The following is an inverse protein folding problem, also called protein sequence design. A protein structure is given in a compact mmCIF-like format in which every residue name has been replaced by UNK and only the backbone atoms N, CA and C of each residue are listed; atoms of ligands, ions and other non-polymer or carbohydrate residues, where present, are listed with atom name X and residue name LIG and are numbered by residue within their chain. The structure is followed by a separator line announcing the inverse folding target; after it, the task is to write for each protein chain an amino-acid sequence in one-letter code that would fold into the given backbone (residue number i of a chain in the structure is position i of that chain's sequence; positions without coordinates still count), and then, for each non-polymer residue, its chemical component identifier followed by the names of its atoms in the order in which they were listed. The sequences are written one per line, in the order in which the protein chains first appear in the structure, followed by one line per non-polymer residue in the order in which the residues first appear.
data_IF_990495503738
#
_entry.id   IF_990495503738
#
_cell.length_a   1.000
_cell.length_b   1.000
_cell.length_c   1.000
_cell.angle_alpha   90.00
_cell.angle_beta   90.00
_cell.angle_gamma   90.00
#
_symmetry.space_group_name_H-M   'P 1'
#
loop_
_entity.id
_entity.type
_entity.pdbx_description
1 polymer ?
#
# COMPACT_ATOMS: atom_id res chain seq x y z
N UNK A 1 -8.63 16.39 17.06
CA UNK A 1 -9.34 16.00 15.51
C UNK A 1 -9.85 14.56 16.13
N UNK A 2 -11.21 15.21 15.12
CA UNK A 2 -12.47 14.11 15.37
C UNK A 2 -11.87 12.85 14.27
N UNK A 3 -11.44 11.98 14.49
CA UNK A 3 -11.68 10.56 13.71
C UNK A 3 -12.86 10.21 13.46
N UNK A 4 -13.37 10.48 12.86
CA UNK A 4 -14.15 9.35 11.83
C UNK A 4 -14.05 8.00 11.83
N UNK A 5 -14.51 7.61 12.94
CA UNK A 5 -14.52 6.18 13.43
C UNK A 5 -16.01 5.53 12.72
N UNK A 6 -16.18 5.04 11.58
CA UNK A 6 -17.71 4.76 10.87
C UNK A 6 -18.13 3.77 11.97
N UNK A 7 -19.53 4.22 12.11
CA UNK A 7 -20.30 2.98 13.40
C UNK A 7 -20.41 1.42 12.90
N UNK A 8 -19.61 0.17 13.46
CA UNK A 8 -20.02 -0.87 12.85
C UNK A 8 -21.61 -1.27 12.83
N UNK A 9 -22.27 -0.75 11.40
CA UNK A 9 -23.24 -1.00 10.81
C UNK A 9 -23.14 -2.52 11.23
N UNK A 10 -24.63 -3.14 12.09
CA UNK A 10 -25.17 -4.20 12.45
C UNK A 10 -25.84 -5.01 11.22
N UNK A 11 -25.25 -4.62 10.14
CA UNK A 11 -26.10 -5.33 8.85
C UNK A 11 -24.67 -6.46 7.79
N UNK A 12 -24.66 -7.02 7.64
CA UNK A 12 -23.66 -8.42 6.89
C UNK A 12 -23.47 -7.70 5.02
N UNK A 13 -23.38 -6.41 5.32
CA UNK A 13 -22.57 -5.70 3.90
C UNK A 13 -21.77 -5.11 3.99
N UNK A 14 -20.39 -6.09 3.45
CA UNK A 14 -19.13 -5.72 3.36
C UNK A 14 -19.02 -4.05 3.16
N UNK A 15 -18.75 -2.86 4.08
CA UNK A 15 -18.60 -1.58 4.35
C UNK A 15 -17.48 -1.42 3.22
N UNK A 16 -18.14 -1.71 1.57
CA UNK A 16 -17.38 -1.22 0.38
C UNK A 16 -17.53 0.18 0.81
N UNK A 17 -17.24 1.69 0.89
CA UNK A 17 -17.50 2.97 0.92
C UNK A 17 -16.98 2.74 -0.48
N UNK A 18 -18.14 3.69 -1.15
CA UNK A 18 -18.43 3.61 -2.63
C UNK A 18 -16.72 4.49 -3.01
N UNK A 19 -16.28 5.80 -1.89
CA UNK A 19 -15.40 6.08 -2.18
C UNK A 19 -13.78 5.31 -2.51
N UNK A 20 -13.65 4.32 -1.53
CA UNK A 20 -13.23 3.15 -1.86
C UNK A 20 -13.04 2.26 -3.32
N UNK A 21 -14.57 2.16 -3.46
CA UNK A 21 -14.18 1.56 -4.91
C UNK A 21 -13.51 2.53 -6.34
N UNK A 22 -14.01 4.39 -5.98
CA UNK A 22 -13.85 5.48 -6.81
C UNK A 22 -12.09 5.53 -6.99
N UNK A 23 -11.61 5.32 -5.82
CA UNK A 23 -9.90 5.42 -5.45
C UNK A 23 -8.93 4.55 -6.16
N UNK A 24 -9.76 3.43 -6.19
CA UNK A 24 -9.01 1.90 -6.74
C UNK A 24 -9.12 1.82 -8.28
N UNK A 25 -10.23 2.41 -8.49
CA UNK A 25 -10.88 2.35 -10.30
C UNK A 25 -9.53 3.22 -10.61
N UNK A 26 -9.44 4.78 -10.14
CA UNK A 26 -8.46 5.88 -10.42
C UNK A 26 -7.35 5.01 -10.18
N UNK A 27 -7.12 4.47 -9.50
CA UNK A 27 -5.44 3.89 -9.26
C UNK A 27 -4.87 2.91 -10.39
N UNK A 28 -5.87 2.41 -10.93
CA UNK A 28 -5.82 1.13 -11.83
C UNK A 28 -6.13 1.69 -13.33
N UNK A 29 -6.69 3.14 -13.24
CA UNK A 29 -6.79 4.38 -14.19
C UNK A 29 -5.03 4.65 -14.49
N UNK A 30 -4.96 5.14 -13.75
CA UNK A 30 -3.43 6.00 -13.05
C UNK A 30 -2.14 4.80 -13.93
N UNK A 31 -2.28 3.69 -13.41
CA UNK A 31 -1.19 2.74 -13.83
C UNK A 31 -1.53 2.52 -15.57
N UNK A 32 -2.47 2.24 -16.03
CA UNK A 32 -2.72 1.83 -17.64
C UNK A 32 -2.26 3.24 -18.49
N UNK A 33 -2.26 4.54 -17.50
CA UNK A 33 -1.80 5.46 -18.46
C UNK A 33 -0.29 5.67 -18.30
N UNK A 34 0.11 4.92 -17.19
CA UNK A 34 2.02 5.18 -17.23
C UNK A 34 1.94 6.15 -16.73
N UNK A 35 1.36 6.52 -15.61
CA UNK A 35 1.65 8.04 -15.19
C UNK A 35 2.50 7.47 -13.75
N UNK A 36 3.58 7.82 -13.98
CA UNK A 36 4.64 6.93 -12.37
C UNK A 36 4.51 8.67 -11.59
N UNK A 37 4.27 8.74 -10.43
CA UNK A 37 4.46 10.10 -9.67
C UNK A 37 5.12 9.34 -8.21
N UNK A 38 5.64 10.35 -7.31
CA UNK A 38 6.06 9.96 -5.89
C UNK A 38 4.30 10.29 -5.53
N UNK A 39 3.90 11.25 -5.83
CA UNK A 39 2.26 11.08 -5.07
C UNK A 39 1.50 9.57 -5.47
N UNK A 40 1.69 9.35 -6.30
CA UNK A 40 1.27 8.14 -6.52
C UNK A 40 1.01 7.24 -6.12
N UNK A 41 2.04 6.76 -5.78
CA UNK A 41 2.89 5.79 -4.43
C UNK A 41 2.67 5.69 -3.08
N UNK A 42 2.58 7.23 -3.00
CA UNK A 42 1.91 7.65 -1.40
C UNK A 42 0.18 7.63 -1.70
N UNK A 43 -0.27 7.32 -2.47
CA UNK A 43 -1.88 6.93 -2.48
C UNK A 43 -1.83 5.40 -2.28
N UNK A 44 -1.03 4.86 -3.45
CA UNK A 44 -0.71 3.24 -3.23
C UNK A 44 -0.86 3.36 -1.67
N UNK A 45 0.06 3.62 -0.50
CA UNK A 45 0.54 3.65 0.35
C UNK A 45 -1.10 3.92 1.68
N UNK A 46 -1.44 5.00 1.34
CA UNK A 46 -2.67 5.07 1.94
C UNK A 46 -3.97 4.04 1.81
N UNK A 47 -3.73 3.88 0.31
CA UNK A 47 -5.11 2.45 -0.04
C UNK A 47 -4.78 1.11 0.21
N UNK A 48 -3.35 1.60 1.14
CA UNK A 48 -2.69 -0.23 1.52
C UNK A 48 -2.90 -0.05 2.62
N UNK A 49 -2.85 0.50 3.74
CA UNK A 49 -3.03 1.01 4.88
C UNK A 49 -4.97 1.23 5.01
N UNK A 50 -5.75 1.54 4.79
CA UNK A 50 -7.12 1.52 4.90
C UNK A 50 -7.59 0.37 4.43
N UNK A 51 -7.29 -0.56 3.72
CA UNK A 51 -7.43 -1.81 3.56
C UNK A 51 -6.91 -2.80 4.57
N UNK A 52 -5.71 -2.82 5.10
CA UNK A 52 -5.37 -3.16 6.06
C UNK A 52 -6.57 -3.18 7.67
N UNK A 53 -6.63 -1.69 7.59
CA UNK A 53 -7.27 -1.17 8.34
C UNK A 53 -9.11 -1.62 8.32
N UNK A 54 -9.51 -2.15 7.11
CA UNK A 54 -10.70 -2.37 7.16
C UNK A 54 -10.57 -4.26 7.23
N UNK A 55 -9.45 -4.73 7.29
CA UNK A 55 -9.30 -6.17 7.23
C UNK A 55 -9.26 -6.71 5.76
N UNK A 56 -8.97 -6.20 5.01
CA UNK A 56 -9.19 -6.68 3.82
C UNK A 56 -8.10 -7.48 2.95
N UNK A 57 -7.43 -8.41 3.85
CA UNK A 57 -5.81 -8.53 3.65
C UNK A 57 -5.50 -8.95 2.39
N UNK A 58 -5.78 -9.98 1.88
CA UNK A 58 -5.71 -10.41 0.07
C UNK A 58 -5.40 -8.82 -1.00
N UNK A 59 -6.35 -7.98 -0.29
CA UNK A 59 -6.36 -6.94 -1.23
C UNK A 59 -5.19 -6.02 -0.60
N UNK A 60 -4.88 -5.73 -0.06
CA UNK A 60 -3.81 -5.26 1.27
C UNK A 60 -2.37 -5.77 0.43
N UNK A 61 -2.53 -7.14 0.84
CA UNK A 61 -1.29 -7.67 0.11
C UNK A 61 -0.87 -6.75 -1.02
N UNK A 62 -1.71 -7.36 -2.36
CA UNK A 62 -1.49 -6.95 -3.62
C UNK A 62 -1.15 -5.35 -3.88
N UNK A 63 -1.78 -4.54 -2.83
CA UNK A 63 -1.45 -3.08 -3.03
C UNK A 63 -0.31 -2.95 -2.51
N UNK A 64 0.47 -3.43 -1.77
CA UNK A 64 1.79 -3.49 -0.87
C UNK A 64 2.73 -3.71 -2.06
N UNK A 65 2.39 -5.03 -2.57
CA UNK A 65 3.66 -5.37 -3.27
C UNK A 65 3.64 -4.86 -4.84
N UNK A 66 2.77 -3.74 -5.04
CA UNK A 66 2.11 -3.17 -6.77
C UNK A 66 2.88 -1.74 -6.00
N UNK A 67 3.01 -1.23 -5.09
CA UNK A 67 3.52 -0.13 -4.45
C UNK A 67 4.99 -0.23 -4.51
N UNK A 68 5.56 -1.29 -4.04
CA UNK A 68 7.15 -1.95 -4.03
C UNK A 68 7.20 -1.84 -5.72
N UNK A 69 6.79 -2.59 -6.09
CA UNK A 69 7.17 -2.48 -8.03
C UNK A 69 7.21 -1.75 -8.73
N UNK A 70 6.61 -0.60 -8.34
CA UNK A 70 6.48 0.75 -8.56
C UNK A 70 7.65 2.01 -8.03
N UNK A 71 7.59 1.50 -7.23
CA UNK A 71 8.27 2.08 -5.96
C UNK A 71 10.22 2.04 -6.70
N UNK A 72 10.62 0.46 -7.01
CA UNK A 72 11.37 0.20 -7.50
C UNK A 72 11.53 0.32 -9.27
N UNK A 73 10.32 0.79 -9.63
CA UNK A 73 10.45 0.89 -11.25
C UNK A 73 11.26 2.32 -11.09
N UNK A 74 10.31 3.66 -10.21
CA UNK A 74 10.76 5.01 -9.96
C UNK A 74 12.09 4.78 -9.49
N UNK A 75 12.67 3.91 -8.75
CA UNK A 75 14.57 4.06 -8.40
C UNK A 75 14.34 4.11 -7.10
N UNK A 76 13.43 4.48 -6.14
CA UNK A 76 13.46 4.74 -4.90
C UNK A 76 14.37 3.75 -3.78
N UNK A 77 14.52 2.66 -4.55
CA UNK A 77 15.36 1.65 -3.96
C UNK A 77 16.83 1.73 -3.58
N UNK A 78 17.50 2.74 -4.89
CA UNK A 78 18.76 3.33 -4.74
C UNK A 78 19.09 4.00 -4.18
N UNK A 79 19.89 4.03 -3.08
CA UNK A 79 20.14 5.24 -2.58
C UNK A 79 21.69 5.67 -2.14
N UNK A 80 22.52 4.77 -2.74
CA UNK A 80 23.82 4.60 -2.64
C UNK A 80 24.27 4.73 -4.16
N UNK A 81 23.91 4.53 -5.15
CA UNK A 81 23.98 4.82 -6.56
C UNK A 81 24.63 6.50 -7.28
N UNK A 82 25.82 6.16 -7.11
CA UNK A 82 26.25 7.25 -8.22
C UNK A 82 25.67 7.77 -9.37
N UNK A 83 24.69 7.46 -10.08
CA UNK A 83 23.79 7.35 -11.33
C UNK A 83 22.81 8.29 -11.09
N UNK A 84 23.49 9.84 -11.45
CA UNK A 84 22.69 10.72 -12.14
C UNK A 84 21.26 10.76 -12.10
N UNK A 85 20.39 10.77 -11.73
CA UNK A 85 18.58 10.84 -11.16
C UNK A 85 18.71 11.54 -10.59
N UNK A 86 19.17 11.33 -9.02
CA UNK A 86 19.09 12.09 -7.73
C UNK A 86 19.86 13.33 -7.23
N UNK A 87 20.70 13.57 -8.45
CA UNK A 87 21.39 15.17 -8.69
C UNK A 87 20.58 16.07 -8.31
N UNK A 88 19.48 16.41 -8.81
CA UNK A 88 19.10 17.52 -9.44
C UNK A 88 17.53 17.48 -8.31
N UNK A 89 17.00 16.50 -7.28
CA UNK A 89 16.20 16.77 -6.52
C UNK A 89 16.32 17.42 -5.78
N UNK A 90 15.63 18.43 -4.78
CA UNK A 90 15.83 18.97 -3.60
C UNK A 90 15.80 17.98 -2.59
N UNK A 91 16.48 18.55 -1.58
CA UNK A 91 16.76 17.66 -0.10
C UNK A 91 15.63 17.13 0.41
N UNK A 92 14.37 18.12 0.39
CA UNK A 92 13.33 18.29 0.57
C UNK A 92 12.01 16.37 -0.50
N UNK A 93 12.73 16.82 -1.40
CA UNK A 93 11.87 15.30 -2.39
C UNK A 93 12.91 14.21 -2.11
N UNK A 94 14.26 14.60 -2.02
CA UNK A 94 14.68 13.16 -1.62
C UNK A 94 14.28 12.46 -0.26
N UNK A 95 13.97 13.26 0.67
CA UNK A 95 13.68 12.87 2.04
C UNK A 95 12.30 12.27 1.94
N UNK A 96 11.51 13.14 0.93
CA UNK A 96 9.97 12.37 1.00
C UNK A 96 9.97 11.02 -0.06
N UNK A 97 10.88 10.82 -0.47
CA UNK A 97 11.32 9.49 -1.73
C UNK A 97 11.33 8.27 -0.92
N UNK A 98 12.56 8.94 0.49
CA UNK A 98 13.16 7.78 1.27
C UNK A 98 11.99 7.44 2.34
N UNK A 99 11.37 8.44 2.83
CA UNK A 99 9.82 7.93 3.69
C UNK A 99 8.96 6.93 3.05
N UNK A 100 8.83 7.35 1.91
CA UNK A 100 7.78 6.64 0.89
C UNK A 100 9.02 4.99 0.76
N UNK A 101 10.14 5.04 0.45
CA UNK A 101 10.61 3.70 0.40
C UNK A 101 10.12 3.06 1.71
N UNK A 102 10.86 3.27 2.97
CA UNK A 102 10.53 2.67 4.27
C UNK A 102 9.23 2.64 4.58
N UNK A 103 7.71 3.51 4.94
CA UNK A 103 7.04 3.34 4.40
C UNK A 103 6.13 1.41 3.97
N UNK A 104 6.64 2.21 3.16
CA UNK A 104 6.20 0.47 2.08
C UNK A 104 7.01 -0.50 2.45
N UNK A 105 8.22 -0.40 3.17
CA UNK A 105 8.90 -1.89 3.42
C UNK A 105 7.99 -2.00 5.05
N UNK A 106 7.76 -0.74 5.90
CA UNK A 106 7.18 -1.37 6.97
C UNK A 106 5.50 -1.97 6.68
N UNK A 107 5.03 -1.08 5.62
CA UNK A 107 4.26 -2.08 5.32
C UNK A 107 4.10 -3.60 5.03
N UNK A 108 5.09 -3.92 4.47
CA UNK A 108 5.52 -5.19 3.66
C UNK A 108 5.81 -6.40 4.78
N UNK A 109 6.81 -5.83 5.68
CA UNK A 109 6.64 -6.52 7.27
C UNK A 109 5.45 -6.17 8.25
N UNK A 110 4.35 -5.59 7.82
CA UNK A 110 3.29 -5.96 8.51
C UNK A 110 2.58 -7.33 8.49
N UNK A 111 3.18 -7.98 9.10
CA UNK A 111 2.18 -9.45 9.10
C UNK A 111 1.08 -9.34 10.68
N UNK A 112 -0.38 -9.66 10.18
CA UNK A 112 -1.39 -9.58 10.81
C UNK A 112 -0.87 -10.85 11.30
N UNK A 113 -1.27 -10.91 12.76
CA UNK A 113 -0.48 -11.92 13.48
C UNK A 113 -2.04 -12.98 13.95
N UNK A 114 -3.05 -12.99 12.14
CA UNK A 114 -3.89 -14.09 12.27
C UNK A 114 -3.26 -15.26 11.04
N UNK A 115 -2.71 -14.99 9.95
CA UNK A 115 -2.31 -15.51 9.13
C UNK A 115 -1.71 -16.77 8.99
N UNK A 116 -0.83 -16.78 10.63
CA UNK A 116 -0.27 -17.88 11.05
C UNK A 116 -0.96 -19.31 11.84
N UNK A 117 -2.30 -18.84 11.58
CA UNK A 117 -3.45 -19.27 12.58
C UNK A 117 -3.59 -19.94 11.40
N UNK A 118 -4.57 -19.39 10.39
CA UNK A 118 -5.44 -19.86 9.34
C UNK A 118 -4.57 -20.87 8.02
N UNK A 119 -3.34 -20.45 7.95
CA UNK A 119 -2.10 -21.63 7.35
C UNK A 119 -2.27 -23.15 7.83
N UNK A 120 -2.30 -22.74 9.50
CA UNK A 120 -2.24 -23.92 10.34
C UNK A 120 -3.21 -24.66 10.48
N UNK A 121 -4.43 -23.87 10.67
CA UNK A 121 -5.89 -24.30 10.35
C UNK A 121 -6.07 -25.47 9.03
N UNK A 122 -5.83 -24.79 8.19
CA UNK A 122 -5.63 -25.03 6.51
C UNK A 122 -4.61 -26.89 6.32
N UNK A 123 -3.83 -26.78 7.13
CA UNK A 123 -2.62 -27.68 6.91
C UNK A 123 -2.82 -28.79 8.25
N UNK A 124 -3.25 -28.43 9.24
CA UNK A 124 -3.68 -29.36 10.38
C UNK A 124 -4.90 -30.42 9.95
N UNK A 125 -6.50 -29.84 8.93
CA UNK A 125 -7.49 -30.18 8.84
C UNK A 125 -7.24 -31.35 7.79
N UNK A 126 -5.81 -31.48 7.46
CA UNK A 126 -5.78 -32.16 5.95
C UNK A 126 -4.59 -33.25 6.07
N UNK A 127 -4.21 -33.67 7.46
CA UNK A 127 -3.66 -35.15 8.27
C UNK A 127 -5.03 -35.46 9.01
#
# INVERSE_FOLDING_TARGET
MKLVTDEPADNHQPLKSPLYALVRQFSEEMESSGLLSLHFIQAIILISVYEVGHGIYPSAYMSIGRGIRLAQLMGCHDQTAPSSRYHNLSRGEAEEQRRTWYSLLLLDRYRPPRIHCLLEMHFANAK
#
